data_IF_908303687387
#
_entry.id   IF_908303687387
#
_cell.length_a   1.000
_cell.length_b   1.000
_cell.length_c   1.000
_cell.angle_alpha   90.00
_cell.angle_beta   90.00
_cell.angle_gamma   90.00
#
_symmetry.space_group_name_H-M   'P 1'
#
loop_
_entity.id
_entity.type
_entity.pdbx_description
1 polymer ?
#
# COMPACT_ATOMS: atom_id res chain seq x y z
N UNK A 1 -12.51 2.56 -27.52
CA UNK A 1 -10.84 2.11 -27.81
C UNK A 1 -10.23 2.93 -28.08
N UNK A 2 -9.37 3.18 -26.97
CA UNK A 2 -8.35 4.18 -27.52
C UNK A 2 -7.35 3.49 -28.62
N UNK A 3 -7.25 4.61 -28.91
CA UNK A 3 -6.42 4.60 -30.36
C UNK A 3 -4.74 4.58 -30.29
N UNK A 4 -3.95 3.87 -31.00
CA UNK A 4 -2.42 3.69 -30.58
C UNK A 4 -1.76 5.42 -30.32
N UNK A 5 -2.23 5.95 -31.49
CA UNK A 5 -1.86 7.67 -31.36
C UNK A 5 -2.21 8.07 -29.62
N UNK A 6 -3.55 8.14 -29.02
CA UNK A 6 -3.77 8.82 -27.89
C UNK A 6 -2.68 8.09 -26.61
N UNK A 7 -2.97 6.64 -26.91
CA UNK A 7 -1.92 5.70 -26.11
C UNK A 7 -0.68 6.46 -26.06
N UNK A 8 0.06 6.45 -27.37
CA UNK A 8 1.52 7.71 -27.51
C UNK A 8 1.35 9.00 -26.70
N UNK A 9 0.20 9.95 -27.52
CA UNK A 9 0.40 11.43 -26.39
C UNK A 9 0.05 11.08 -24.95
N UNK A 10 -0.24 10.30 -24.38
CA UNK A 10 -0.53 9.89 -23.27
C UNK A 10 0.50 9.23 -22.35
N UNK A 11 1.16 8.54 -22.99
CA UNK A 11 2.62 8.27 -22.36
C UNK A 11 3.73 9.37 -22.61
N UNK A 12 3.45 10.03 -23.51
CA UNK A 12 4.24 11.12 -24.31
C UNK A 12 4.01 12.42 -22.83
N UNK A 13 2.78 12.61 -22.45
CA UNK A 13 2.64 13.47 -21.19
C UNK A 13 3.00 13.15 -20.18
N UNK A 14 2.28 12.05 -19.93
CA UNK A 14 2.96 11.23 -18.89
C UNK A 14 4.54 11.51 -18.04
N UNK A 15 4.74 10.65 -19.06
CA UNK A 15 6.44 11.07 -19.29
C UNK A 15 7.38 12.43 -19.03
N UNK A 16 6.77 13.72 -19.39
CA UNK A 16 6.48 14.70 -19.02
C UNK A 16 6.40 15.10 -18.13
N UNK A 17 5.82 14.76 -17.29
CA UNK A 17 5.03 14.83 -15.88
C UNK A 17 5.25 14.35 -14.40
N UNK A 18 6.38 13.65 -15.15
CA UNK A 18 6.98 12.48 -14.08
C UNK A 18 6.29 11.50 -13.59
N UNK A 19 5.72 10.87 -13.79
CA UNK A 19 4.57 9.94 -13.86
C UNK A 19 5.63 8.40 -13.56
N UNK A 20 5.30 7.60 -12.41
CA UNK A 20 5.95 6.36 -12.23
C UNK A 20 4.94 5.53 -11.66
N UNK A 21 5.43 4.38 -11.90
CA UNK A 21 4.62 3.04 -11.88
C UNK A 21 5.05 3.01 -10.04
N UNK A 22 4.36 3.05 -9.42
CA UNK A 22 5.15 3.44 -7.98
C UNK A 22 5.09 2.01 -7.14
N UNK A 23 4.56 0.38 -7.48
CA UNK A 23 5.00 -0.59 -7.13
C UNK A 23 4.44 -1.66 -8.62
N UNK A 24 5.26 -2.63 -8.58
CA UNK A 24 4.74 -4.03 -9.02
C UNK A 24 4.67 -5.25 -8.34
N UNK A 25 3.06 -5.68 -7.41
CA UNK A 25 3.78 -6.76 -6.60
C UNK A 25 3.12 -8.18 -7.25
N UNK A 26 4.07 -8.69 -7.29
CA UNK A 26 3.69 -10.69 -7.34
C UNK A 26 3.19 -11.14 -6.20
N UNK A 27 2.10 -11.30 -6.77
CA UNK A 27 1.76 -12.69 -5.42
C UNK A 27 1.56 -13.74 -5.72
N UNK A 28 2.19 -14.51 -4.47
CA UNK A 28 2.63 -15.63 -4.81
C UNK A 28 1.70 -16.80 -3.39
N UNK A 29 0.69 -17.38 -3.84
CA UNK A 29 0.36 -18.56 -2.73
C UNK A 29 1.18 -19.14 -2.26
N UNK A 30 0.91 -19.40 -1.26
CA UNK A 30 1.77 -20.96 -0.41
C UNK A 30 1.19 -21.57 0.25
N UNK A 31 -0.49 -21.61 -0.71
CA UNK A 31 -1.30 -23.03 0.24
C UNK A 31 -0.60 -24.68 -0.23
N UNK A 32 0.11 -24.73 -1.18
CA UNK A 32 0.51 -26.14 -1.21
C UNK A 32 1.90 -26.22 -0.82
N UNK A 33 2.40 -25.01 -0.34
CA UNK A 33 3.98 -25.03 0.44
C UNK A 33 3.32 -25.52 2.17
N UNK A 34 2.05 -26.08 2.54
CA UNK A 34 1.72 -25.88 3.75
C UNK A 34 2.00 -27.57 4.47
N UNK A 35 1.94 -27.90 5.15
CA UNK A 35 2.96 -28.65 6.01
C UNK A 35 3.26 -29.07 7.52
N UNK A 36 3.48 -30.28 8.06
CA UNK A 36 3.50 -30.54 9.15
C UNK A 36 4.95 -30.09 9.95
N UNK A 37 6.02 -30.08 8.83
CA UNK A 37 7.69 -30.19 9.15
C UNK A 37 7.59 -28.58 8.61
N UNK A 38 8.18 -27.81 9.86
CA UNK A 38 8.10 -26.33 9.58
C UNK A 38 9.63 -25.91 8.54
N UNK A 39 10.53 -26.95 8.64
CA UNK A 39 11.89 -26.79 7.78
C UNK A 39 11.50 -26.93 6.29
N UNK A 40 10.52 -27.91 5.81
CA UNK A 40 10.43 -28.74 4.92
C UNK A 40 9.36 -27.30 4.07
N UNK A 41 8.23 -26.53 5.28
CA UNK A 41 7.38 -25.30 4.98
C UNK A 41 8.22 -24.70 4.46
N UNK A 42 9.23 -24.09 4.78
CA UNK A 42 10.42 -22.95 4.68
C UNK A 42 11.12 -23.06 3.13
N UNK A 43 11.47 -24.37 3.22
CA UNK A 43 12.52 -25.05 1.65
C UNK A 43 11.51 -24.70 0.62
N UNK A 44 9.85 -25.45 0.93
CA UNK A 44 9.39 -25.01 -0.54
C UNK A 44 9.09 -23.68 -0.80
N UNK A 45 8.78 -22.86 0.60
CA UNK A 45 8.16 -21.51 0.33
C UNK A 45 9.90 -20.72 -0.44
N UNK A 46 10.69 -20.76 0.14
CA UNK A 46 12.14 -20.37 -0.39
C UNK A 46 12.26 -20.86 -2.06
N UNK A 47 11.79 -21.93 -2.28
CA UNK A 47 12.14 -22.77 -3.62
C UNK A 47 11.07 -21.86 -4.73
N UNK A 48 9.73 -21.71 -4.42
CA UNK A 48 8.70 -21.32 -4.81
C UNK A 48 8.74 -19.93 -5.38
N UNK A 49 9.64 -19.37 -4.14
CA UNK A 49 9.16 -17.92 -4.44
C UNK A 49 10.30 -17.38 -5.80
N UNK A 50 11.85 -17.94 -4.91
CA UNK A 50 12.50 -17.91 -5.96
C UNK A 50 12.24 -18.24 -7.41
N UNK A 51 11.52 -19.30 -7.84
CA UNK A 51 11.08 -19.72 -8.89
C UNK A 51 10.10 -18.83 -9.69
N UNK A 52 9.45 -17.94 -9.24
CA UNK A 52 8.14 -17.40 -9.58
C UNK A 52 8.85 -15.76 -9.73
N UNK A 53 9.46 -15.29 -8.58
CA UNK A 53 9.98 -13.78 -8.40
C UNK A 53 11.53 -13.61 -8.92
N UNK A 54 12.41 -15.00 -9.30
CA UNK A 54 13.43 -14.39 -9.70
C UNK A 54 13.78 -13.45 -10.99
N UNK A 55 13.46 -13.27 -11.99
CA UNK A 55 13.25 -12.52 -12.93
C UNK A 55 12.47 -11.02 -12.93
N UNK A 56 11.58 -11.24 -11.48
CA UNK A 56 10.35 -9.78 -11.48
C UNK A 56 11.54 -8.01 -11.72
N UNK A 57 12.45 -8.72 -10.88
CA UNK A 57 12.86 -7.00 -10.84
C UNK A 57 13.60 -6.36 -12.76
N UNK A 58 14.13 -7.36 -12.84
CA UNK A 58 14.67 -7.40 -14.20
C UNK A 58 13.99 -6.72 -15.12
N UNK A 59 12.83 -7.71 -15.13
CA UNK A 59 11.40 -7.43 -16.06
C UNK A 59 10.61 -6.30 -15.97
N UNK A 60 10.53 -5.84 -14.84
CA UNK A 60 10.14 -4.69 -14.42
C UNK A 60 10.97 -3.31 -14.67
N UNK A 61 12.33 -3.69 -14.51
CA UNK A 61 13.03 -2.87 -15.14
C UNK A 61 13.27 -2.42 -16.75
N UNK A 62 13.25 -3.56 -17.52
CA UNK A 62 13.65 -3.36 -18.44
C UNK A 62 12.04 -2.87 -19.68
N UNK A 63 10.89 -3.41 -18.85
CA UNK A 63 9.66 -2.36 -18.96
C UNK A 63 9.39 -1.11 -19.27
N UNK A 64 10.23 -1.04 -17.97
CA UNK A 64 9.98 1.21 -17.30
C UNK A 64 11.34 1.36 -17.87
N UNK A 65 12.45 0.96 -18.85
CA UNK A 65 12.82 1.75 -19.45
C UNK A 65 12.56 1.67 -21.44
N UNK A 66 11.31 0.68 -21.31
CA UNK A 66 10.93 0.73 -22.59
C UNK A 66 9.69 1.96 -23.03
N UNK A 67 8.86 2.12 -21.77
CA UNK A 67 8.25 2.93 -21.65
C UNK A 67 8.36 4.14 -20.96
N UNK A 68 10.37 4.34 -20.45
CA UNK A 68 10.54 5.85 -19.82
C UNK A 68 9.78 6.16 -18.93
N UNK A 69 8.96 5.10 -17.93
CA UNK A 69 8.30 5.18 -16.81
C UNK A 69 8.92 4.57 -15.77
N UNK A 70 9.58 4.96 -14.51
CA UNK A 70 10.16 3.53 -13.32
C UNK A 70 8.91 3.20 -12.58
N UNK A 71 9.21 2.09 -12.99
CA UNK A 71 8.75 0.87 -11.43
C UNK A 71 9.60 1.45 -10.58
N UNK A 72 9.26 1.78 -9.49
CA UNK A 72 10.15 2.55 -8.49
C UNK A 72 10.30 1.48 -7.58
N UNK A 73 9.23 0.71 -7.15
CA UNK A 73 9.33 -0.52 -5.89
C UNK A 73 8.88 -2.16 -6.98
N UNK A 74 9.30 -2.79 -6.76
CA UNK A 74 9.30 -4.39 -7.06
C UNK A 74 9.33 -5.14 -5.52
N UNK A 75 8.13 -5.86 -6.05
CA UNK A 75 7.71 -6.23 -4.50
C UNK A 75 6.85 -8.04 -4.13
N UNK A 76 7.28 -8.85 -3.41
CA UNK A 76 6.30 -10.04 -3.81
C UNK A 76 5.26 -10.01 -2.09
N UNK A 77 4.04 -10.00 -2.30
CA UNK A 77 3.05 -10.67 -1.45
C UNK A 77 2.26 -12.13 -1.57
N UNK A 78 2.79 -12.38 0.17
CA UNK A 78 2.20 -14.08 -0.09
C UNK A 78 1.00 -14.51 0.70
N UNK A 79 0.62 -15.78 0.46
CA UNK A 79 -0.65 -16.35 1.67
C UNK A 79 -0.69 -15.80 2.63
N UNK A 80 -1.74 -15.29 3.47
CA UNK A 80 -1.73 -15.17 4.63
C UNK A 80 -0.53 -16.17 5.80
N UNK A 81 0.39 -15.91 5.81
CA UNK A 81 1.33 -16.82 7.13
C UNK A 81 0.67 -17.34 8.12
N UNK A 82 -0.58 -16.78 8.71
CA UNK A 82 -1.37 -17.38 9.70
C UNK A 82 -1.58 -18.48 9.43
N UNK A 83 -2.52 -18.62 8.13
CA UNK A 83 -3.15 -19.82 7.52
C UNK A 83 -2.34 -20.56 6.59
N UNK A 84 -1.00 -20.26 5.89
CA UNK A 84 -0.27 -21.85 5.40
C UNK A 84 0.67 -21.75 6.41
N UNK A 85 0.94 -21.35 7.80
CA UNK A 85 1.67 -21.80 8.57
C UNK A 85 1.13 -21.91 10.16
N UNK A 86 -0.37 -22.13 9.80
CA UNK A 86 -1.08 -22.24 11.03
C UNK A 86 -0.62 -23.16 12.31
N UNK A 87 0.19 -24.44 12.08
CA UNK A 87 0.67 -25.22 12.73
C UNK A 87 1.76 -25.19 13.54
N UNK A 88 2.87 -23.75 13.34
CA UNK A 88 4.06 -23.41 13.67
C UNK A 88 3.74 -22.65 15.06
N UNK A 89 4.73 -22.62 16.10
CA UNK A 89 4.79 -22.06 17.26
C UNK A 89 5.42 -20.57 16.97
N UNK A 90 5.38 -19.85 17.99
CA UNK A 90 5.98 -18.27 17.50
C UNK A 90 7.35 -18.43 16.77
N UNK A 91 7.95 -18.93 18.02
CA UNK A 91 9.49 -19.36 17.21
C UNK A 91 10.08 -19.54 15.89
N UNK A 92 9.06 -20.10 15.53
CA UNK A 92 9.18 -20.95 14.03
C UNK A 92 8.32 -20.18 12.55
N UNK A 93 6.95 -19.21 13.60
CA UNK A 93 6.65 -18.08 12.81
C UNK A 93 8.12 -16.97 12.20
N UNK A 94 8.70 -16.54 13.87
CA UNK A 94 10.01 -16.15 13.38
C UNK A 94 10.94 -16.40 12.56
N UNK A 95 11.31 -17.60 12.52
CA UNK A 95 12.43 -18.50 11.52
C UNK A 95 11.65 -18.46 10.16
N UNK A 96 10.26 -18.44 10.04
CA UNK A 96 9.59 -18.22 8.87
C UNK A 96 9.58 -16.93 8.07
N UNK A 97 9.32 -15.53 8.96
CA UNK A 97 9.84 -14.52 8.75
C UNK A 97 11.33 -14.24 7.96
N UNK A 98 12.55 -14.58 8.64
CA UNK A 98 13.92 -14.81 8.17
C UNK A 98 13.96 -15.34 6.78
N UNK A 99 13.29 -16.68 6.68
CA UNK A 99 13.13 -17.07 5.07
C UNK A 99 12.29 -16.51 4.02
N UNK A 100 11.54 -15.70 4.42
CA UNK A 100 10.69 -14.69 3.73
C UNK A 100 11.60 -13.44 2.92
N UNK A 101 12.48 -12.69 4.39
CA UNK A 101 13.26 -11.34 4.60
C UNK A 101 14.48 -11.78 3.34
N UNK A 102 15.21 -13.36 3.27
CA UNK A 102 16.32 -13.71 3.06
C UNK A 102 15.87 -13.95 1.37
N UNK A 103 15.07 -14.09 1.33
CA UNK A 103 14.76 -14.82 -0.11
C UNK A 103 14.22 -13.43 -0.87
N UNK A 104 13.61 -12.68 0.01
CA UNK A 104 13.46 -11.25 -0.80
C UNK A 104 14.47 -10.88 -0.98
N UNK A 105 15.92 -10.68 -0.30
CA UNK A 105 17.28 -9.81 -0.42
C UNK A 105 17.61 -11.17 -1.99
N UNK A 106 17.70 -11.96 -1.80
CA UNK A 106 18.54 -13.03 -2.86
C UNK A 106 17.54 -12.74 -4.57
N UNK A 107 16.23 -12.53 -4.07
CA UNK A 107 15.65 -12.37 -5.49
C UNK A 107 15.66 -10.18 -6.39
N UNK A 108 16.33 -9.80 -4.53
CA UNK A 108 16.31 -8.35 -5.32
C UNK A 108 14.94 -7.04 -5.03
N UNK A 109 14.00 -8.11 -4.35
CA UNK A 109 13.15 -6.89 -4.31
C UNK A 109 13.27 -6.11 -3.41
N UNK A 110 12.17 -5.15 -3.12
CA UNK A 110 12.22 -4.45 -2.07
C UNK A 110 11.82 -4.49 -0.53
N UNK A 111 10.53 -5.30 -1.00
CA UNK A 111 9.64 -5.55 0.38
C UNK A 111 8.71 -6.86 0.13
N UNK A 112 8.57 -7.61 1.46
CA UNK A 112 7.67 -9.33 0.81
C UNK A 112 6.53 -9.03 2.05
N UNK A 113 5.33 -8.62 1.59
CA UNK A 113 4.27 -8.70 2.30
C UNK A 113 3.54 -10.02 2.43
N UNK A 114 2.76 -10.59 3.61
CA UNK A 114 1.67 -11.32 3.88
C UNK A 114 2.26 -12.00 4.98
N UNK A 115 2.42 -11.52 5.98
CA UNK A 115 3.39 -11.98 7.39
C UNK A 115 2.01 -11.43 7.99
N UNK A 116 0.91 -11.81 7.82
CA UNK A 116 -0.25 -11.53 7.69
C UNK A 116 -1.34 -12.76 8.93
N UNK A 117 -2.25 -11.95 9.35
CA UNK A 117 -3.69 -12.81 10.15
C UNK A 117 -4.75 -12.19 10.14
N UNK A 118 -5.66 -12.52 9.55
CA UNK A 118 -6.85 -12.35 9.75
C UNK A 118 -8.11 -12.93 10.57
N UNK A 119 -8.45 -11.78 11.27
CA UNK A 119 -8.95 -12.11 13.01
C UNK A 119 -10.36 -11.29 13.28
N UNK A 120 -10.83 -10.77 12.14
CA UNK A 120 -11.71 -9.96 12.63
C UNK A 120 -13.17 -10.74 13.19
N UNK A 121 -13.46 -12.04 13.18
CA UNK A 121 -14.24 -12.85 13.97
C UNK A 121 -13.67 -14.21 14.78
N UNK A 122 -12.57 -13.77 15.45
CA UNK A 122 -11.56 -14.42 16.79
C UNK A 122 -10.24 -15.19 15.70
N UNK A 123 -9.95 -15.54 16.94
CA UNK A 123 -8.17 -16.43 16.70
C UNK A 123 -8.70 -17.63 16.26
N UNK A 124 -7.48 -18.30 15.56
CA UNK A 124 -7.47 -19.50 15.77
C UNK A 124 -5.81 -19.43 16.40
N UNK A 125 -5.16 -20.52 16.52
CA UNK A 125 -4.06 -21.08 17.10
C UNK A 125 -2.70 -20.11 16.38
N UNK A 126 -2.82 -20.36 14.83
CA UNK A 126 -2.27 -19.91 13.91
C UNK A 126 -1.98 -18.41 13.85
N UNK A 127 -3.41 -17.63 13.67
CA UNK A 127 -3.37 -16.25 14.65
C UNK A 127 -2.21 -15.54 15.37
N UNK A 128 -2.36 -16.29 16.60
CA UNK A 128 -1.89 -15.55 17.57
C UNK A 128 -0.72 -16.19 18.13
N UNK A 129 -0.36 -17.00 16.65
CA UNK A 129 1.40 -17.68 16.77
C UNK A 129 1.87 -16.39 15.93
N UNK A 130 1.46 -16.13 15.02
CA UNK A 130 1.59 -14.87 14.12
C UNK A 130 1.84 -13.59 14.99
N UNK A 131 0.93 -12.64 15.26
CA UNK A 131 0.63 -11.63 16.12
C UNK A 131 1.42 -11.61 17.40
N UNK A 132 1.59 -13.11 18.21
CA UNK A 132 2.85 -12.52 19.05
C UNK A 132 4.35 -12.82 18.21
N UNK A 133 4.18 -13.01 17.62
CA UNK A 133 5.82 -13.10 16.64
C UNK A 133 6.02 -12.08 15.80
N UNK A 134 4.62 -11.36 15.58
CA UNK A 134 5.30 -10.10 14.51
C UNK A 134 6.36 -9.30 15.36
N UNK A 135 6.42 -8.93 16.81
CA UNK A 135 7.59 -7.62 17.24
C UNK A 135 9.28 -8.46 16.99
N UNK A 136 9.49 -9.68 17.51
CA UNK A 136 10.82 -10.20 17.06
C UNK A 136 10.99 -10.53 15.31
N UNK A 137 9.66 -10.96 14.84
CA UNK A 137 9.98 -10.89 13.41
C UNK A 137 10.51 -9.48 12.61
N UNK A 138 9.59 -8.25 12.83
CA UNK A 138 9.94 -7.42 12.46
C UNK A 138 10.93 -6.64 12.77
N UNK A 139 11.70 -7.17 13.97
CA UNK A 139 13.02 -6.28 14.56
C UNK A 139 14.12 -7.26 13.96
N UNK A 140 13.92 -8.37 13.59
CA UNK A 140 15.30 -9.13 13.03
C UNK A 140 15.09 -9.50 11.55
N UNK A 141 14.27 -8.96 10.98
CA UNK A 141 14.18 -8.83 9.35
C UNK A 141 14.16 -7.39 8.57
N UNK A 142 14.64 -7.13 7.48
CA UNK A 142 14.62 -5.68 6.68
C UNK A 142 13.19 -5.79 5.77
N UNK A 143 12.78 -6.59 5.07
CA UNK A 143 11.90 -6.87 4.42
C UNK A 143 10.89 -6.84 4.15
N UNK A 144 10.33 -8.07 5.10
CA UNK A 144 9.50 -8.31 5.99
C UNK A 144 8.31 -7.20 6.17
N UNK A 145 7.39 -7.06 5.48
CA UNK A 145 5.91 -6.27 6.08
C UNK A 145 5.06 -7.18 6.75
N UNK A 146 4.38 -7.02 7.94
CA UNK A 146 3.10 -7.88 8.53
C UNK A 146 1.94 -7.19 8.69
N UNK A 147 0.87 -7.27 8.29
CA UNK A 147 -0.85 -6.83 8.48
C UNK A 147 -1.48 -7.31 9.24
N UNK A 148 -2.48 -7.04 9.89
CA UNK A 148 -3.45 -8.17 10.84
C UNK A 148 -4.80 -7.03 10.58
N UNK A 149 -5.59 -7.71 9.95
CA UNK A 149 -7.12 -7.62 9.80
C UNK A 149 -7.92 -7.92 11.20
N UNK A 150 -8.21 -6.96 11.80
CA UNK A 150 -8.46 -7.01 13.29
C UNK A 150 -10.56 -7.07 13.09
N UNK A 151 -11.27 -5.86 11.72
CA UNK A 151 -12.29 -5.41 11.72
C UNK A 151 -12.93 -6.12 10.43
N UNK A 152 -14.02 -6.42 10.31
CA UNK A 152 -14.71 -6.22 8.83
C UNK A 152 -16.41 -5.94 8.81
N UNK A 153 -16.77 -4.98 7.94
CA UNK A 153 -18.48 -4.76 8.67
C UNK A 153 -19.26 -5.76 8.43
N UNK A 154 -19.14 -7.02 8.09
CA UNK A 154 -19.59 -8.31 8.54
C UNK A 154 -19.29 -8.86 10.06
N UNK A 155 -18.35 -8.57 10.43
CA UNK A 155 -17.85 -9.28 11.04
C UNK A 155 -18.35 -8.12 12.62
N UNK A 156 -18.08 -7.38 12.43
CA UNK A 156 -17.94 -6.12 13.59
C UNK A 156 -16.27 -6.43 14.12
N UNK A 157 -15.74 -5.87 15.10
CA UNK A 157 -15.00 -5.80 15.71
C UNK A 157 -14.16 -6.38 16.27
N UNK A 158 -13.09 -7.05 16.63
CA UNK A 158 -12.47 -7.91 17.22
C UNK A 158 -11.96 -7.08 18.09
N UNK A 159 -12.75 -6.49 19.28
CA UNK A 159 -11.36 -5.67 20.09
C UNK A 159 -10.28 -6.70 21.04
N UNK A 160 -10.49 -8.21 21.53
CA UNK A 160 -9.39 -8.95 21.83
C UNK A 160 -8.40 -8.42 20.46
N UNK A 161 -8.56 -8.56 19.61
CA UNK A 161 -7.49 -8.30 18.46
C UNK A 161 -6.73 -6.86 18.43
N UNK A 162 -7.47 -6.19 18.07
CA UNK A 162 -7.23 -4.90 18.51
C UNK A 162 -6.26 -4.08 20.01
N UNK A 163 -6.64 -4.93 20.95
CA UNK A 163 -5.95 -4.89 22.30
C UNK A 163 -4.82 -5.39 22.19
N UNK A 164 -4.84 -6.80 21.35
CA UNK A 164 -3.44 -7.64 21.15
C UNK A 164 -2.50 -6.66 20.09
N UNK A 165 -3.20 -5.94 19.50
CA UNK A 165 -2.04 -5.40 18.18
C UNK A 165 -1.54 -3.69 18.65
N UNK A 166 -2.11 -3.52 20.09
CA UNK A 166 -1.66 -2.21 21.04
C UNK A 166 -0.46 -2.58 21.81
N UNK A 167 -0.78 -3.77 22.41
CA UNK A 167 0.49 -4.48 22.73
C UNK A 167 1.59 -4.73 21.86
N UNK A 168 1.37 -5.00 20.89
CA UNK A 168 2.47 -6.03 19.82
C UNK A 168 3.28 -4.75 19.15
N UNK A 169 2.46 -3.32 18.77
CA UNK A 169 2.72 -2.40 18.33
C UNK A 169 3.91 -1.54 19.21
N UNK A 170 3.56 -1.37 20.74
CA UNK A 170 4.44 -1.13 21.20
C UNK A 170 5.86 -1.81 21.87
N UNK A 171 4.92 -3.10 21.66
CA UNK A 171 6.82 -4.01 22.20
C UNK A 171 7.70 -3.90 20.55
N UNK A 172 7.05 -4.09 19.15
CA UNK A 172 7.43 -4.10 17.90
C UNK A 172 8.72 -2.51 18.23
N UNK A 173 7.77 -1.57 18.70
CA UNK A 173 8.59 -0.24 18.77
C UNK A 173 9.55 -0.30 19.78
N UNK A 174 9.35 -0.91 20.87
CA UNK A 174 10.52 -1.45 22.09
C UNK A 174 11.52 -1.72 21.65
N UNK A 175 11.26 -2.53 20.77
CA UNK A 175 12.82 -3.83 20.32
C UNK A 175 13.67 -3.09 19.37
N UNK A 176 13.55 -2.46 18.60
CA UNK A 176 13.91 -1.69 17.34
C UNK A 176 13.98 0.21 17.74
N UNK A 177 13.91 0.22 18.70
CA UNK A 177 13.95 1.43 19.77
C UNK A 177 15.26 2.43 19.25
N UNK A 178 16.43 1.92 19.15
CA UNK A 178 17.71 1.88 18.66
C UNK A 178 17.95 2.80 17.27
N UNK A 179 16.87 2.11 16.36
CA UNK A 179 16.39 2.29 14.91
C UNK A 179 15.54 3.28 14.93
N UNK A 180 14.95 4.14 15.84
CA UNK A 180 13.35 4.99 15.44
C UNK A 180 12.63 4.07 15.94
N UNK A 181 12.16 3.00 16.20
CA UNK A 181 10.64 2.03 16.17
C UNK A 181 11.39 0.90 14.89
N UNK A 182 11.67 0.86 14.03
CA UNK A 182 11.40 1.01 12.45
C UNK A 182 10.56 -0.26 12.25
N UNK A 183 10.27 -1.00 13.40
CA UNK A 183 9.59 -2.35 13.20
C UNK A 183 8.02 -1.74 12.47
N UNK A 184 7.65 -0.97 13.55
CA UNK A 184 6.22 -0.17 13.42
C UNK A 184 6.48 0.32 11.81
N UNK A 185 7.14 0.88 11.10
CA UNK A 185 7.29 1.10 9.44
C UNK A 185 6.87 -0.15 8.83
N UNK A 186 6.59 -1.26 9.20
CA UNK A 186 6.54 -2.49 8.58
C UNK A 186 5.24 -3.02 8.69
N UNK A 187 4.47 -2.44 10.50
CA UNK A 187 3.52 -2.83 10.60
C UNK A 187 2.01 -2.68 10.64
N UNK A 188 1.01 -2.70 9.94
CA UNK A 188 -0.15 -2.35 9.59
C UNK A 188 -1.29 -2.91 9.82
N UNK A 189 -2.62 -2.55 10.94
CA UNK A 189 -3.32 -3.13 11.33
C UNK A 189 -4.60 -2.08 10.20
N UNK A 190 -5.69 -3.41 9.65
CA UNK A 190 -6.68 -3.39 8.81
C UNK A 190 -7.74 -3.76 9.83
N UNK A 191 -9.01 -2.69 8.95
CA UNK A 191 -10.43 -3.11 8.79
C UNK A 191 -10.45 -3.18 7.54
N UNK A 192 -11.74 -4.10 7.00
CA UNK A 192 -12.00 -4.74 5.47
C UNK A 192 -11.12 -4.54 4.73
N UNK A 193 -9.70 -5.03 5.18
CA UNK A 193 -8.63 -5.26 4.06
C UNK A 193 -8.89 -6.01 2.90
N UNK A 194 -8.92 -5.85 1.99
CA UNK A 194 -8.97 -6.23 0.72
C UNK A 194 -8.10 -6.95 0.35
N UNK A 195 -8.52 -8.22 -0.51
CA UNK A 195 -7.42 -9.54 -0.97
C UNK A 195 -6.40 -9.31 -1.63
N UNK A 196 -6.28 -8.35 -2.18
CA UNK A 196 -5.57 -8.23 -3.55
C UNK A 196 -4.37 -6.58 -3.53
N UNK A 197 -4.55 -5.80 -2.45
CA UNK A 197 -3.87 -5.33 -2.23
C UNK A 197 -2.50 -4.85 -3.18
N UNK A 198 -2.04 -3.99 -3.32
CA UNK A 198 -0.28 -4.09 -3.77
C UNK A 198 0.42 -3.34 -3.49
N UNK A 199 0.12 -2.81 -2.17
CA UNK A 199 1.15 -1.28 -1.41
C UNK A 199 1.35 -2.04 -0.28
N UNK A 200 2.46 -1.69 0.51
CA UNK A 200 3.30 -2.09 1.40
C UNK A 200 3.09 -0.91 2.70
N UNK A 201 2.66 -1.66 3.97
CA UNK A 201 2.78 -3.06 4.64
C UNK A 201 1.70 -3.79 4.70
N UNK A 202 0.67 -3.63 4.16
CA UNK A 202 -0.78 -4.32 3.71
C UNK A 202 -0.84 -5.15 2.91
N UNK A 203 0.08 -5.30 2.09
CA UNK A 203 0.09 -6.08 0.73
C UNK A 203 0.02 -7.82 1.23
N UNK A 204 -1.09 -8.64 0.81
CA UNK A 204 -0.92 -10.02 0.53
C UNK A 204 -1.49 -10.23 -0.59
N UNK A 205 -1.92 -12.04 -0.57
CA UNK A 205 -2.49 -12.87 -1.69
C UNK A 205 -3.44 -13.36 -0.59
N UNK A 206 -4.11 -12.60 -1.13
CA UNK A 206 -5.50 -13.03 -0.20
C UNK A 206 -6.21 -14.57 -0.78
N UNK A 207 -7.08 -14.79 0.46
CA UNK A 207 -7.96 -16.43 -0.13
C UNK A 207 -9.07 -16.45 -1.18
N UNK A 208 -8.58 -17.06 -2.42
CA UNK A 208 -9.52 -16.68 -3.34
C UNK A 208 -8.49 -15.99 -4.80
N UNK A 209 -7.68 -15.72 -4.65
CA UNK A 209 -6.62 -15.55 -5.70
C UNK A 209 -5.97 -16.12 -6.07
N UNK A 210 -5.18 -16.21 -7.82
CA UNK A 210 -4.65 -17.07 -8.82
C UNK A 210 -3.60 -17.36 -7.83
N UNK A 211 -2.96 -18.88 -8.02
CA UNK A 211 -1.50 -19.20 -7.83
C UNK A 211 -0.71 -18.42 -7.66
N UNK A 212 -0.45 -17.48 -8.59
CA UNK A 212 0.13 -16.18 -8.84
C UNK A 212 -0.44 -15.31 -9.79
N UNK A 213 -0.69 -13.77 -8.99
CA UNK A 213 -0.66 -12.78 -10.24
C UNK A 213 0.12 -11.80 -9.84
N UNK A 214 0.03 -10.39 -10.62
CA UNK A 214 0.63 -9.33 -11.09
C UNK A 214 -0.46 -8.70 -10.26
N UNK A 215 -0.15 -7.18 -9.28
CA UNK A 215 -0.77 -6.19 -9.12
C UNK A 215 0.24 -5.14 -9.36
N UNK A 216 -0.50 -3.96 -9.71
CA UNK A 216 0.01 -2.54 -9.87
C UNK A 216 -0.60 -1.54 -9.20
N UNK A 217 0.46 -1.14 -8.42
CA UNK A 217 0.05 0.40 -7.77
C UNK A 217 0.35 1.20 -8.66
N UNK A 218 -0.12 2.43 -9.23
CA UNK A 218 0.58 3.62 -9.72
C UNK A 218 0.21 4.72 -8.99
N UNK A 219 0.78 5.67 -8.56
CA UNK A 219 1.42 6.67 -8.01
C UNK A 219 1.13 8.15 -9.40
N UNK A 220 0.58 8.96 -8.72
CA UNK A 220 1.03 11.08 -9.60
C UNK A 220 0.16 11.97 -9.00
N UNK A 221 0.53 12.47 -7.60
CA UNK A 221 -0.24 13.13 -6.95
C UNK A 221 0.82 14.20 -7.52
N UNK A 222 2.16 14.51 -8.57
CA UNK A 222 2.49 15.67 -9.09
C UNK A 222 1.51 15.54 -10.25
N UNK A 223 1.41 14.96 -11.14
CA UNK A 223 0.74 14.49 -12.44
C UNK A 223 -0.84 15.05 -12.19
N UNK A 224 -0.99 14.82 -11.48
CA UNK A 224 -2.78 15.67 -10.97
C UNK A 224 -3.03 17.17 -10.48
N UNK A 225 -1.61 17.25 -9.61
CA UNK A 225 -1.57 18.88 -9.40
C UNK A 225 -1.09 19.46 -10.39
N UNK A 226 -0.20 19.13 -11.80
CA UNK A 226 0.50 19.79 -12.37
C UNK A 226 -1.12 20.32 -13.51
N UNK A 227 -1.95 19.43 -13.63
CA UNK A 227 -3.26 19.35 -14.61
C UNK A 227 -4.23 20.21 -13.74
N UNK A 228 -4.26 20.35 -12.91
CA UNK A 228 -4.84 21.11 -11.40
C UNK A 228 -4.68 22.50 -12.07
N UNK A 229 -3.28 22.90 -12.03
CA UNK A 229 -2.28 24.17 -11.71
C UNK A 229 -2.89 24.68 -13.03
N UNK A 230 -2.63 23.87 -14.49
CA UNK A 230 -2.69 24.37 -15.74
C UNK A 230 -4.03 25.06 -15.97
N UNK A 231 -4.94 23.96 -15.56
CA UNK A 231 -6.68 24.46 -15.84
C UNK A 231 -7.07 25.51 -15.05
N UNK A 232 -6.40 26.06 -13.83
CA UNK A 232 -6.72 27.12 -13.29
C UNK A 232 -5.91 28.58 -13.85
N UNK A 233 -4.45 28.23 -14.01
CA UNK A 233 -4.33 29.43 -14.95
C UNK A 233 -4.88 29.75 -16.20
N UNK A 234 -5.61 28.41 -16.68
CA UNK A 234 -6.33 28.79 -18.16
C UNK A 234 -7.81 29.37 -17.66
N UNK A 235 -8.16 28.82 -16.50
CA UNK A 235 -9.72 29.91 -16.67
C UNK A 235 -9.26 29.70 -14.76
N UNK A 236 -9.26 31.50 -14.57
CA UNK A 236 -9.55 31.49 -12.94
C UNK A 236 -11.15 31.61 -12.16
N UNK A 237 -11.76 31.32 -13.29
CA UNK A 237 -13.20 30.77 -12.37
C UNK A 237 -13.60 29.34 -12.37
N UNK A 238 -12.70 28.61 -12.07
CA UNK A 238 -12.58 27.33 -12.34
C UNK A 238 -13.03 26.69 -10.62
N UNK A 239 -14.45 26.14 -10.53
CA UNK A 239 -14.99 25.54 -9.40
C UNK A 239 -14.73 24.14 -9.29
N UNK A 240 -14.93 23.61 -7.70
CA UNK A 240 -15.00 22.32 -7.89
C UNK A 240 -15.37 21.34 -8.47
N UNK A 241 -16.21 21.49 -9.47
CA UNK A 241 -16.71 20.27 -10.17
C UNK A 241 -16.09 20.54 -11.51
N UNK A 242 -15.72 21.45 -11.78
CA UNK A 242 -14.44 21.16 -12.94
C UNK A 242 -13.37 20.71 -12.90
N UNK A 243 -13.01 21.02 -11.33
CA UNK A 243 -11.65 20.43 -10.83
C UNK A 243 -11.93 19.03 -10.98
N UNK A 244 -12.82 18.75 -9.81
CA UNK A 244 -13.03 17.18 -10.27
C UNK A 244 -13.01 16.62 -11.42
N UNK A 245 -13.87 16.93 -12.67
CA UNK A 245 -13.80 16.42 -13.90
C UNK A 245 -12.09 16.42 -14.48
N UNK A 246 -11.17 17.02 -14.25
CA UNK A 246 -9.65 17.13 -14.49
C UNK A 246 -9.24 16.53 -14.02
N UNK A 247 -9.17 16.00 -12.75
CA UNK A 247 -8.75 15.06 -11.63
C UNK A 247 -9.37 13.64 -12.26
N UNK A 248 -10.74 13.46 -12.25
CA UNK A 248 -11.09 12.09 -12.72
C UNK A 248 -10.82 11.85 -14.29
N UNK A 249 -10.10 12.72 -15.35
CA UNK A 249 -10.08 12.61 -16.54
C UNK A 249 -8.09 12.30 -16.21
N UNK A 250 -7.67 12.92 -15.55
CA UNK A 250 -6.17 12.58 -15.46
C UNK A 250 -6.15 10.82 -14.48
N UNK A 251 -6.14 10.73 -13.49
CA UNK A 251 -6.85 9.24 -12.84
C UNK A 251 -7.28 8.70 -14.01
N UNK A 252 -8.04 8.58 -14.91
CA UNK A 252 -8.19 7.66 -15.97
C UNK A 252 -6.89 7.25 -16.70
N UNK A 253 -6.17 8.16 -17.46
CA UNK A 253 -5.02 8.48 -18.05
C UNK A 253 -4.03 7.66 -17.09
N UNK A 254 -3.75 8.29 -15.85
CA UNK A 254 -2.63 7.67 -14.87
C UNK A 254 -3.17 6.08 -15.03
N UNK A 255 -4.33 5.27 -14.33
CA UNK A 255 -4.77 4.12 -14.35
C UNK A 255 -4.45 3.47 -15.73
N UNK A 256 -4.54 3.90 -16.94
CA UNK A 256 -4.35 2.97 -18.43
C UNK A 256 -2.92 2.77 -18.25
N UNK A 257 -2.39 3.66 -18.10
CA UNK A 257 -0.77 3.70 -18.57
C UNK A 257 0.09 2.32 -17.02
N UNK A 258 -0.41 2.81 -16.43
CA UNK A 258 -0.37 1.61 -15.36
C UNK A 258 -0.53 0.35 -15.97
N UNK A 259 -2.10 -0.27 -16.11
CA UNK A 259 -2.44 -1.03 -16.77
C UNK A 259 -1.67 -1.76 -17.64
N UNK A 260 -1.31 -0.88 -18.65
CA UNK A 260 -0.42 -1.26 -19.65
C UNK A 260 0.85 -1.67 -19.39
N UNK A 261 1.46 -0.78 -18.04
CA UNK A 261 2.56 -1.62 -18.20
C UNK A 261 2.39 -2.75 -16.88
N UNK A 262 1.78 -2.77 -16.11
CA UNK A 262 1.81 -3.94 -15.90
C UNK A 262 1.13 -5.31 -16.47
N UNK A 263 0.61 -4.73 -17.30
CA UNK A 263 0.19 -6.41 -18.36
C UNK A 263 1.26 -6.86 -19.24
N UNK A 264 2.05 -5.40 -19.48
CA UNK A 264 3.77 -5.81 -20.28
C UNK A 264 4.43 -7.39 -19.15
N UNK A 265 4.61 -6.93 -17.77
CA UNK A 265 5.34 -7.17 -16.86
C UNK A 265 4.43 -8.40 -16.42
N UNK A 266 2.93 -8.63 -16.37
CA UNK A 266 2.25 -9.82 -16.61
C UNK A 266 2.42 -11.20 -17.82
N UNK A 267 2.59 -10.76 -18.86
CA UNK A 267 2.77 -11.21 -20.31
C UNK A 267 4.60 -11.80 -20.26
N UNK A 268 5.47 -11.20 -19.96
CA UNK A 268 7.03 -11.90 -19.76
C UNK A 268 6.61 -12.70 -18.68
N UNK A 269 6.54 -12.24 -17.79
CA UNK A 269 6.54 -12.95 -16.82
C UNK A 269 5.64 -14.25 -16.73
N UNK A 270 4.89 -14.49 -17.68
CA UNK A 270 3.65 -15.57 -17.78
C UNK A 270 3.42 -15.84 -16.79
N UNK A 271 2.69 -14.73 -16.12
CA UNK A 271 1.43 -14.55 -14.69
C UNK A 271 0.39 -13.42 -15.38
N UNK A 272 -0.73 -14.59 -14.52
CA UNK A 272 -1.91 -13.32 -14.97
C UNK A 272 -1.81 -12.36 -14.35
N UNK A 273 -2.09 -11.06 -15.24
CA UNK A 273 -2.59 -9.85 -14.50
C UNK A 273 -3.84 -9.43 -13.57
N UNK A 274 -3.49 -9.54 -12.12
CA UNK A 274 -4.82 -9.03 -11.53
C UNK A 274 -5.18 -7.37 -11.57
N UNK A 275 -4.90 -6.90 -10.47
CA UNK A 275 -5.46 -5.18 -10.09
C UNK A 275 -4.46 -4.18 -10.51
N UNK A 276 -5.10 -3.08 -10.82
CA UNK A 276 -4.26 -1.46 -11.02
C UNK A 276 -4.89 -1.16 -9.62
N UNK A 277 -4.52 -0.88 -9.01
CA UNK A 277 -4.78 0.36 -7.85
C UNK A 277 -4.22 1.54 -8.33
N UNK A 278 -5.10 3.13 -8.66
CA UNK A 278 -4.26 4.09 -8.84
C UNK A 278 -4.77 5.07 -7.23
N UNK A 279 -3.59 5.19 -6.40
CA UNK A 279 -3.22 5.57 -5.25
C UNK A 279 -2.49 6.82 -5.17
N UNK A 280 -3.08 7.74 -4.85
CA UNK A 280 -2.12 9.42 -5.26
C UNK A 280 -1.35 9.31 -4.02
N UNK A 281 0.07 8.40 -3.79
CA UNK A 281 0.96 7.97 -2.91
C UNK A 281 2.10 8.84 -2.98
N UNK A 282 2.15 10.10 -2.28
CA UNK A 282 2.73 11.00 -2.08
C UNK A 282 4.71 10.70 -2.25
N UNK A 283 5.67 11.46 -2.34
CA UNK A 283 6.90 11.71 -1.85
C UNK A 283 7.76 12.61 -1.01
N UNK A 284 9.08 12.31 -0.37
CA UNK A 284 9.38 13.60 0.41
C UNK A 284 9.59 14.52 -0.81
N UNK A 285 10.01 14.67 -2.26
CA UNK A 285 10.11 15.11 -3.17
C UNK A 285 9.47 16.20 -3.70
N UNK A 286 9.76 17.49 -3.19
CA UNK A 286 9.13 18.47 -4.12
C UNK A 286 8.40 18.34 -5.07
N UNK A 287 6.65 18.89 -5.56
CA UNK A 287 6.18 19.14 -6.41
C UNK A 287 5.48 17.00 -6.95
N UNK A 288 5.46 16.23 -5.77
CA UNK A 288 5.12 15.27 -5.72
C UNK A 288 4.01 15.21 -4.29
N UNK A 289 3.38 15.80 -4.13
CA UNK A 289 2.73 15.99 -2.56
C UNK A 289 1.44 15.81 -2.65
N UNK A 290 0.63 15.25 -2.10
CA UNK A 290 -0.88 15.26 -1.92
C UNK A 290 -0.93 15.85 -1.25
N UNK A 291 -0.33 16.92 -0.30
CA UNK A 291 -0.37 18.28 0.44
C UNK A 291 -0.87 19.57 -0.17
N UNK A 292 0.26 19.44 -1.72
CA UNK A 292 0.55 20.51 -2.62
C UNK A 292 -1.06 20.09 -3.15
N UNK A 293 -1.54 19.12 -3.71
CA UNK A 293 -3.11 19.35 -4.46
C UNK A 293 -4.11 20.31 -3.45
N UNK A 294 -3.93 19.72 -2.36
CA UNK A 294 -5.15 20.28 -1.51
C UNK A 294 -4.53 22.35 -2.03
N UNK A 295 -3.13 22.40 -1.65
CA UNK A 295 -3.37 23.79 -2.32
C UNK A 295 -3.91 24.62 -3.53
N UNK A 296 -3.51 23.74 -4.47
CA UNK A 296 -3.64 24.03 -5.69
C UNK A 296 -5.02 23.97 -6.12
N UNK A 297 -5.89 23.19 -4.90
CA UNK A 297 -7.30 23.26 -4.60
C UNK A 297 -8.24 24.02 -4.14
N UNK A 298 -7.19 25.09 -3.43
CA UNK A 298 -7.42 26.80 -3.20
C UNK A 298 -7.15 26.69 -1.82
N UNK A 299 -7.49 25.44 -0.72
CA UNK A 299 -6.86 25.07 0.78
C UNK A 299 -5.47 26.09 1.12
N UNK A 300 -5.51 26.95 2.41
CA UNK A 300 -3.85 27.41 2.68
C UNK A 300 -3.21 26.20 2.86
N UNK A 301 -3.36 25.37 3.77
CA UNK A 301 -2.53 24.00 4.42
C UNK A 301 -3.65 22.89 4.39
N UNK A 302 -3.33 21.62 4.42
CA UNK A 302 -4.07 20.41 4.89
C UNK A 302 -4.06 20.86 6.25
N UNK A 303 -5.47 20.09 6.97
CA UNK A 303 -6.31 20.30 7.92
C UNK A 303 -6.45 21.67 8.51
N UNK A 304 -6.71 22.46 7.40
CA UNK A 304 -8.16 23.67 7.44
C UNK A 304 -9.36 23.46 6.97
N UNK A 305 -10.44 24.33 7.82
CA UNK A 305 -11.60 23.95 7.24
C UNK A 305 -11.69 23.57 5.69
N UNK A 306 -12.94 22.71 5.33
CA UNK A 306 -12.56 22.35 4.04
C UNK A 306 -11.60 21.17 3.29
N UNK A 307 -10.85 20.74 4.36
CA UNK A 307 -9.84 19.57 4.27
C UNK A 307 -10.51 18.52 3.70
N UNK A 308 -11.46 18.13 4.38
CA UNK A 308 -12.20 16.92 4.79
C UNK A 308 -13.07 17.08 3.40
N UNK A 309 -13.64 17.98 2.76
CA UNK A 309 -14.33 18.07 1.72
C UNK A 309 -13.56 17.63 0.43
N UNK A 310 -12.78 18.78 0.29
CA UNK A 310 -11.88 18.58 -0.77
C UNK A 310 -10.97 16.99 -0.85
N UNK A 311 -10.78 16.43 -0.07
CA UNK A 311 -9.92 14.82 0.15
C UNK A 311 -11.41 13.60 -0.68
N UNK A 312 -12.87 14.23 -0.11
CA UNK A 312 -13.71 13.17 -0.21
C UNK A 312 -13.75 13.42 -2.01
N UNK A 313 -14.02 14.54 -2.47
CA UNK A 313 -13.81 14.98 -3.75
C UNK A 313 -12.69 14.39 -4.73
N UNK A 314 -11.59 14.68 -4.04
CA UNK A 314 -10.29 14.28 -4.60
C UNK A 314 -10.58 12.50 -4.69
N UNK A 315 -10.96 11.97 -3.77
CA UNK A 315 -10.86 10.42 -3.83
C UNK A 315 -12.14 10.08 -4.56
N UNK A 316 -13.18 10.89 -4.25
CA UNK A 316 -14.09 10.25 -5.60
C UNK A 316 -14.25 10.41 -6.94
N UNK A 317 -13.23 11.60 -7.29
CA UNK A 317 -12.82 12.30 -8.58
C UNK A 317 -11.90 11.09 -9.15
N UNK A 318 -10.37 10.52 -8.51
CA UNK A 318 -9.21 9.34 -8.72
C UNK A 318 -10.20 8.09 -9.01
N UNK A 319 -11.55 7.83 -7.66
CA UNK A 319 -11.83 6.41 -8.11
C UNK A 319 -12.97 6.22 -9.25
N UNK A 320 -13.37 7.60 -9.35
CA UNK A 320 -14.60 7.43 -10.90
C UNK A 320 -13.26 7.60 -12.08
N UNK A 321 -12.10 8.22 -11.91
CA UNK A 321 -11.57 8.00 -13.15
C UNK A 321 -10.70 6.72 -13.16
N UNK A 322 -10.13 5.84 -11.92
CA UNK A 322 -10.02 4.74 -12.47
C UNK A 322 -11.13 3.63 -12.96
N UNK A 323 -12.05 3.21 -12.00
CA UNK A 323 -13.12 2.71 -12.22
C UNK A 323 -13.68 2.68 -13.77
N UNK A 324 -13.73 4.25 -14.86
CA UNK A 324 -13.87 4.45 -16.03
C UNK A 324 -12.74 3.58 -17.04
N UNK A 325 -11.37 3.51 -16.39
CA UNK A 325 -10.57 2.93 -17.28
C UNK A 325 -9.92 1.38 -17.28
N UNK A 326 -10.51 0.82 -16.41
CA UNK A 326 -9.84 -0.47 -16.33
C UNK A 326 -11.37 -1.62 -15.71
N UNK A 327 -11.56 -2.71 -16.06
CA UNK A 327 -12.42 -3.53 -15.61
C UNK A 327 -11.55 -4.23 -14.57
N UNK A 328 -10.11 -3.76 -14.14
CA UNK A 328 -9.51 -4.95 -13.10
C UNK A 328 -8.89 -3.59 -11.94
N UNK A 329 -9.84 -3.04 -11.81
CA UNK A 329 -9.15 -1.67 -10.77
C UNK A 329 -9.97 -2.31 -9.03
N UNK A 330 -8.74 -2.62 -7.89
CA UNK A 330 -9.13 -3.34 -7.04
C UNK A 330 -8.08 -2.35 -6.02
N UNK A 331 -7.30 -2.78 -4.75
CA UNK A 331 -6.86 -2.54 -4.03
C UNK A 331 -7.80 -1.44 -3.22
N UNK A 332 -6.84 -0.25 -2.31
CA UNK A 332 -7.52 0.66 -1.68
C UNK A 332 -8.18 2.08 -2.61
N UNK A 333 -7.63 2.11 -3.62
CA UNK A 333 -8.16 3.28 -4.66
C UNK A 333 -8.15 4.76 -3.97
N UNK A 334 -7.12 5.17 -3.64
CA UNK A 334 -7.54 6.94 -3.23
C UNK A 334 -6.21 7.73 -2.64
N UNK A 335 -6.22 9.00 -2.03
CA UNK A 335 -5.23 9.78 -2.11
C UNK A 335 -4.67 9.18 -0.55
N UNK A 336 -3.31 8.70 -0.26
CA UNK A 336 -2.90 8.48 0.61
C UNK A 336 -2.39 9.83 1.87
N UNK A 337 -2.19 10.17 3.04
CA UNK A 337 -2.29 10.80 3.46
C UNK A 337 -1.19 10.58 4.66
N UNK A 338 0.07 9.71 4.29
CA UNK A 338 0.72 9.71 5.09
C UNK A 338 2.10 10.65 5.56
N UNK A 339 1.79 10.78 7.21
CA UNK A 339 1.75 11.95 7.63
C UNK A 339 3.46 12.00 7.76
N UNK A 340 4.16 11.55 8.12
CA UNK A 340 5.78 11.71 8.08
C UNK A 340 6.55 10.79 6.46
N UNK A 341 5.67 10.95 5.17
CA UNK A 341 6.32 10.68 4.21
C UNK A 341 6.33 11.74 3.30
N UNK A 342 5.31 12.78 3.15
CA UNK A 342 4.92 13.62 2.46
C UNK A 342 4.95 15.41 3.27
N UNK A 343 5.96 16.40 2.80
CA UNK A 343 7.10 17.28 3.60
C UNK A 343 5.60 18.30 3.77
N UNK A 344 4.54 18.58 2.80
CA UNK A 344 3.41 19.33 3.14
C UNK A 344 2.75 19.23 4.10
N UNK A 345 2.64 17.72 4.40
CA UNK A 345 1.68 16.85 5.74
C UNK A 345 2.41 17.17 6.94
N UNK A 346 3.36 16.67 7.04
CA UNK A 346 4.43 17.03 8.01
C UNK A 346 4.36 18.13 8.65
N UNK A 347 4.81 19.45 7.73
CA UNK A 347 4.69 20.34 8.12
C UNK A 347 3.80 21.13 8.69
N UNK A 348 2.21 20.63 8.01
CA UNK A 348 1.10 21.21 8.83
C UNK A 348 0.70 20.58 9.88
N UNK A 349 1.44 19.13 10.50
CA UNK A 349 1.22 18.47 11.29
C UNK A 349 2.22 19.42 12.19
N UNK A 350 3.12 19.55 12.21
CA UNK A 350 4.26 20.60 12.88
C UNK A 350 3.94 22.00 13.26
N UNK A 351 3.13 22.65 12.57
CA UNK A 351 2.60 23.67 12.52
C UNK A 351 1.39 23.28 13.71
N UNK A 352 0.68 22.06 13.91
CA UNK A 352 -0.59 22.36 14.58
C UNK A 352 -2.17 22.55 14.20
N UNK A 353 -1.62 22.42 12.86
CA UNK A 353 -2.93 22.49 11.51
C UNK A 353 -3.29 21.56 11.19
N UNK A 354 -2.76 20.40 11.26
CA UNK A 354 -3.73 18.74 11.05
C UNK A 354 -2.71 18.22 12.38
N UNK A 355 -4.45 17.85 13.22
CA UNK A 355 -4.63 17.42 14.61
C UNK A 355 -4.88 15.71 14.11
N UNK A 356 -4.72 14.90 15.17
CA UNK A 356 -5.08 13.62 15.39
C UNK A 356 -6.37 13.45 14.98
N UNK A 357 -7.50 14.03 15.58
CA UNK A 357 -9.01 14.49 15.44
C UNK A 357 -9.19 14.57 13.98
N UNK A 358 -8.34 15.51 13.47
CA UNK A 358 -8.54 15.99 11.81
C UNK A 358 -8.26 14.75 11.10
N UNK A 359 -7.31 13.89 11.16
CA UNK A 359 -6.48 12.79 10.43
C UNK A 359 -7.82 12.06 10.73
N UNK A 360 -8.10 11.54 11.94
CA UNK A 360 -9.36 10.63 12.30
C UNK A 360 -10.73 10.75 11.27
N UNK A 361 -11.04 12.32 11.31
CA UNK A 361 -11.85 13.29 10.36
C UNK A 361 -11.54 12.89 8.82
N UNK A 362 -10.33 12.91 8.56
CA UNK A 362 -10.12 12.54 7.22
C UNK A 362 -10.15 11.02 6.45
N UNK A 363 -9.90 10.15 7.40
CA UNK A 363 -10.14 8.58 7.14
C UNK A 363 -11.58 8.08 6.90
N UNK A 364 -12.29 9.44 7.52
CA UNK A 364 -14.33 9.00 7.04
C UNK A 364 -14.38 8.95 5.61
N UNK A 365 -13.71 9.69 4.78
CA UNK A 365 -13.83 9.99 3.38
C UNK A 365 -12.58 9.31 2.85
N UNK A 366 -11.50 8.49 3.28
CA UNK A 366 -10.59 7.70 2.55
C UNK A 366 -10.31 6.46 2.75
N UNK A 367 -9.92 5.58 2.37
CA UNK A 367 -9.79 4.04 2.77
C UNK A 367 -8.40 3.34 3.01
N UNK A 368 -7.29 4.71 3.40
CA UNK A 368 -6.07 4.52 4.08
C UNK A 368 -5.98 4.11 5.02
N UNK A 369 -6.98 5.06 5.93
CA UNK A 369 -6.79 5.28 7.32
C UNK A 369 -5.99 6.37 7.78
N UNK A 370 -5.38 6.45 9.29
CA UNK A 370 -4.41 6.47 9.79
C UNK A 370 -3.13 6.31 8.76
N UNK A 371 -1.74 7.14 8.69
CA UNK A 371 -0.70 5.88 7.93
C UNK A 371 0.46 7.31 8.16
N UNK A 372 1.67 6.11 8.59
CA UNK A 372 2.73 7.12 9.21
C UNK A 372 2.92 7.87 10.19
N UNK A 373 1.58 8.28 11.21
CA UNK A 373 1.79 8.87 12.15
C UNK A 373 2.61 8.11 12.79
N UNK A 374 3.55 9.54 14.16
CA UNK A 374 4.02 9.48 14.95
C UNK A 374 3.57 9.83 16.35
N UNK A 375 3.60 8.74 17.29
CA UNK A 375 2.79 9.17 18.47
C UNK A 375 4.17 8.89 19.54
N UNK A 376 4.21 9.52 20.70
CA UNK A 376 4.66 9.48 22.04
C UNK A 376 4.86 7.83 22.06
N UNK A 377 6.49 7.92 22.09
CA UNK A 377 7.16 6.67 22.45
C UNK A 377 6.59 5.99 24.17
N UNK A 378 5.98 7.11 24.67
CA UNK A 378 5.59 6.39 26.52
C UNK A 378 3.81 6.18 26.03
N UNK A 379 3.30 6.43 25.12
CA UNK A 379 1.87 6.18 24.87
C UNK A 379 1.45 4.85 25.22
N UNK A 380 0.31 4.03 26.14
CA UNK A 380 0.18 2.82 26.49
C UNK A 380 -0.46 1.88 25.51
N UNK A 381 -0.50 0.62 25.33
CA UNK A 381 -0.41 -0.11 24.94
C UNK A 381 -2.70 0.20 24.79
N UNK A 382 -2.78 0.45 25.60
CA UNK A 382 -4.59 0.69 25.91
C UNK A 382 -4.69 2.18 24.69
N UNK A 383 -3.92 3.22 24.99
CA UNK A 383 -4.75 3.95 24.16
C UNK A 383 -3.67 3.84 22.55
N UNK A 384 -3.18 3.00 22.49
CA UNK A 384 -3.13 2.62 20.98
C UNK A 384 -3.89 1.85 20.51
N UNK A 385 -4.13 1.23 21.28
CA UNK A 385 -5.91 0.07 20.92
C UNK A 385 -6.93 1.08 20.66
N UNK A 386 -6.85 2.29 21.69
CA UNK A 386 -8.05 2.83 21.62
C UNK A 386 -7.74 3.97 19.95
N UNK A 387 -6.60 4.73 19.18
CA UNK A 387 -6.64 4.69 18.15
C UNK A 387 -6.76 3.73 17.33
N UNK A 388 -6.47 2.57 17.15
CA UNK A 388 -6.98 1.53 16.04
C UNK A 388 -8.33 1.09 16.09
#
# INVERSE_FOLDING_TARGET
MITDREVIATLEMLRSEHLDVRTVTLGISLFDCAGDDPRHFRSRVRAKISRLAGDLVRVCDEVGLRYGIPVVNKRVAVSPIAVAACSQSVGQMVETAGTLDETAREIGVDFIGGFTALVEKGFTRGDRALIEAIPDALASTQRVCSSVNVASTKAGINMDAVYLMGKTIKQAAELTRDGDGLACAKLCVFSNIPQDIPFMAGAYLGVGEPDCVINVGVSGPGVVKKAIDRARSANPRMDLGLLADIIKRTAFKVTRVGELIGREVADKLRVPFGVVDLSLAPTPNVGDSVGEIFQSLGLKSIGVPGTTAALAMLNDAVKKGGIFASSYVGGLSGAFIPVSEDLNIAEAAGKGTLTLEKLEAMTSVCSVGLDMIAIPGDTSPETIAAII
#
